data_IF_473863202686
#
_entry.id   IF_473863202686
#
_cell.length_a   1.000
_cell.length_b   1.000
_cell.length_c   1.000
_cell.angle_alpha   90.00
_cell.angle_beta   90.00
_cell.angle_gamma   90.00
#
_symmetry.space_group_name_H-M   'P 1'
#
loop_
_entity.id
_entity.type
_entity.pdbx_description
1 polymer ?
#
# COMPACT_ATOMS: atom_id res chain seq x y z
N UNK A 1 1.14 14.61 2.84
CA UNK A 1 -0.05 14.91 2.77
C UNK A 1 -0.86 13.85 1.55
N UNK A 2 -1.99 13.20 1.98
CA UNK A 2 -2.65 12.58 0.80
C UNK A 2 -3.59 12.85 -0.06
N UNK A 3 -3.42 13.14 -1.01
CA UNK A 3 -5.32 13.43 -1.73
C UNK A 3 -5.87 12.12 -2.32
N UNK A 4 -6.71 11.73 -2.49
CA UNK A 4 -7.67 11.23 -3.14
C UNK A 4 -8.64 11.80 -4.09
N UNK A 5 -9.09 11.40 -5.49
CA UNK A 5 -9.44 11.90 -6.51
C UNK A 5 -10.60 10.84 -6.25
N UNK A 6 -11.86 10.67 -6.27
CA UNK A 6 -13.12 9.61 -6.36
C UNK A 6 -14.29 10.56 -7.23
N UNK A 7 -14.38 9.84 -8.05
CA UNK A 7 -15.24 9.87 -9.31
C UNK A 7 -16.72 9.35 -9.12
N UNK A 8 -17.13 10.64 -9.33
CA UNK A 8 -18.77 10.10 -9.39
C UNK A 8 -19.51 9.56 -10.35
N UNK A 9 -19.62 8.29 -10.50
CA UNK A 9 -20.76 7.67 -11.22
C UNK A 9 -21.87 8.31 -12.12
N UNK A 10 -22.61 8.70 -12.97
CA UNK A 10 -23.47 9.19 -13.45
C UNK A 10 -24.72 9.11 -12.39
N UNK A 11 -24.81 10.72 -11.78
CA UNK A 11 -26.62 11.00 -11.25
C UNK A 11 -27.08 12.45 -11.63
N UNK A 12 -28.14 12.38 -11.74
CA UNK A 12 -29.26 13.20 -11.74
C UNK A 12 -28.88 14.33 -10.30
N UNK A 13 -28.24 15.34 -10.94
CA UNK A 13 -27.88 16.55 -9.92
C UNK A 13 -28.74 16.69 -8.53
N UNK A 14 -29.65 16.65 -9.07
CA UNK A 14 -30.85 17.32 -8.14
C UNK A 14 -31.19 16.25 -6.80
N UNK A 15 -30.13 15.10 -6.73
CA UNK A 15 -30.60 13.83 -5.98
C UNK A 15 -29.19 14.14 -5.64
N UNK A 16 -28.36 15.16 -5.31
CA UNK A 16 -26.86 15.21 -4.91
C UNK A 16 -26.56 15.70 -3.26
N UNK A 17 -27.37 15.08 -2.41
CA UNK A 17 -27.57 16.03 -1.17
C UNK A 17 -26.16 14.97 -0.32
N UNK A 18 -24.57 15.58 -0.35
CA UNK A 18 -23.51 15.88 0.66
C UNK A 18 -23.53 16.46 1.61
N UNK A 19 -23.92 16.22 2.98
CA UNK A 19 -23.30 17.20 3.63
C UNK A 19 -21.48 16.79 3.62
N UNK A 20 -20.73 17.51 3.20
CA UNK A 20 -19.47 17.47 3.19
C UNK A 20 -18.58 18.07 4.16
N UNK A 21 -19.21 18.83 5.48
CA UNK A 21 -18.88 19.34 6.75
C UNK A 21 -18.95 17.40 7.21
N UNK A 22 -19.87 17.53 7.67
CA UNK A 22 -20.61 15.98 8.23
C UNK A 22 -19.39 14.54 8.27
N UNK A 23 -18.66 14.72 6.63
CA UNK A 23 -17.97 13.62 5.95
C UNK A 23 -16.45 14.40 6.42
N UNK A 24 -16.16 15.12 6.47
CA UNK A 24 -14.80 15.45 6.74
C UNK A 24 -14.85 15.64 8.56
N UNK A 25 -16.04 15.42 9.33
CA UNK A 25 -15.62 15.30 10.41
C UNK A 25 -15.77 14.18 11.25
N UNK A 26 -16.79 13.04 10.44
CA UNK A 26 -16.68 11.59 10.57
C UNK A 26 -15.33 10.71 10.08
N UNK A 27 -14.45 11.71 9.02
CA UNK A 27 -13.13 11.06 8.67
C UNK A 27 -12.09 11.14 9.80
N UNK A 28 -12.17 12.37 10.22
CA UNK A 28 -11.13 12.99 11.01
C UNK A 28 -11.44 12.23 12.37
N UNK A 29 -12.73 12.53 12.77
CA UNK A 29 -13.27 11.63 14.11
C UNK A 29 -12.06 10.19 13.65
N UNK A 30 -12.73 9.04 12.90
CA UNK A 30 -12.15 8.05 13.05
C UNK A 30 -10.53 7.85 12.73
N UNK A 31 -9.47 8.62 12.63
CA UNK A 31 -8.43 8.85 12.12
C UNK A 31 -7.86 9.33 13.62
N UNK A 32 -8.60 10.38 14.21
CA UNK A 32 -8.07 11.51 15.36
C UNK A 32 -7.52 12.56 15.27
N UNK A 33 -8.38 13.67 15.67
CA UNK A 33 -8.53 15.19 15.48
C UNK A 33 -7.39 15.91 15.33
N UNK A 34 -6.65 15.30 16.69
CA UNK A 34 -5.12 16.08 17.20
C UNK A 34 -4.02 15.56 16.13
N UNK A 35 -4.16 14.83 15.50
CA UNK A 35 -3.07 13.61 14.91
C UNK A 35 -3.18 14.10 13.09
N UNK A 36 -4.67 14.18 12.67
CA UNK A 36 -5.27 14.94 10.96
C UNK A 36 -6.16 16.08 10.51
N UNK A 37 -5.77 16.21 9.92
CA UNK A 37 -6.89 17.27 9.14
C UNK A 37 -7.53 16.46 7.76
N UNK A 38 -8.71 16.83 7.21
CA UNK A 38 -9.52 16.21 6.51
C UNK A 38 -9.84 17.12 5.49
N UNK A 39 -9.86 17.32 4.56
CA UNK A 39 -10.66 18.54 3.58
C UNK A 39 -11.03 17.30 2.64
N UNK A 40 -12.46 18.04 2.07
CA UNK A 40 -13.72 17.12 1.18
C UNK A 40 -13.85 18.22 0.30
N UNK A 41 -13.66 18.04 -1.13
CA UNK A 41 -13.76 19.09 -2.03
C UNK A 41 -14.83 18.24 -3.22
N UNK A 42 -15.42 18.81 -3.87
CA UNK A 42 -16.31 18.54 -4.83
C UNK A 42 -16.71 19.45 -6.28
N UNK A 43 -16.11 19.41 -7.14
CA UNK A 43 -15.85 19.51 -8.79
C UNK A 43 -17.10 20.25 -9.30
N UNK A 44 -16.96 21.96 -9.46
CA UNK A 44 -18.78 22.29 -9.91
C UNK A 44 -19.47 21.28 -10.82
N UNK A 45 -18.56 20.51 -11.46
CA UNK A 45 -18.97 19.49 -12.51
C UNK A 45 -19.59 18.50 -11.84
N UNK A 46 -19.95 18.26 -10.45
CA UNK A 46 -19.97 17.20 -9.30
C UNK A 46 -19.99 15.71 -10.05
N UNK A 47 -18.73 15.97 -10.77
CA UNK A 47 -18.32 14.74 -11.44
C UNK A 47 -17.02 14.11 -10.08
N UNK A 48 -16.65 14.99 -9.74
CA UNK A 48 -15.11 13.98 -8.54
C UNK A 48 -15.61 15.10 -7.79
N UNK A 49 -15.19 14.00 -6.60
CA UNK A 49 -15.18 14.46 -4.88
C UNK A 49 -13.47 14.14 -4.77
N UNK A 50 -12.80 15.29 -4.19
CA UNK A 50 -11.15 15.29 -3.75
C UNK A 50 -11.47 15.16 -2.15
N UNK A 51 -10.24 14.46 -1.71
CA UNK A 51 -10.18 14.42 -0.30
C UNK A 51 -8.98 13.88 -0.03
N UNK A 52 -8.77 15.55 0.91
CA UNK A 52 -7.24 15.54 1.51
C UNK A 52 -7.39 15.16 2.65
N UNK A 53 -5.64 13.94 3.47
CA UNK A 53 -5.91 14.07 4.16
C UNK A 53 -4.39 14.70 5.07
N UNK A 54 -3.96 15.12 5.87
CA UNK A 54 -2.81 16.17 5.98
C UNK A 54 -2.84 15.21 7.59
N UNK A 55 -1.78 14.80 7.59
CA UNK A 55 -0.81 14.58 9.10
C UNK A 55 -0.32 15.96 9.88
N UNK A 56 -0.34 16.02 10.85
CA UNK A 56 0.03 16.78 11.78
C UNK A 56 1.95 17.01 11.87
N UNK A 57 2.52 18.10 11.06
CA UNK A 57 3.80 17.87 10.88
C UNK A 57 4.50 17.65 12.02
N UNK A 58 3.95 17.72 13.70
CA UNK A 58 4.61 17.78 14.64
C UNK A 58 4.54 16.39 15.65
N UNK A 59 3.99 15.40 14.95
CA UNK A 59 3.79 13.95 15.60
C UNK A 59 4.86 13.32 15.15
N UNK A 60 5.18 12.51 16.38
CA UNK A 60 6.33 12.03 16.39
C UNK A 60 5.81 10.33 14.88
N UNK A 61 6.97 10.06 14.49
CA UNK A 61 7.21 9.34 13.14
C UNK A 61 5.93 7.65 13.23
N UNK A 62 6.45 7.23 14.18
CA UNK A 62 5.32 6.16 15.23
C UNK A 62 3.83 6.47 14.81
N UNK A 63 3.63 7.51 15.48
CA UNK A 63 1.99 8.22 15.49
C UNK A 63 1.60 8.10 13.82
N UNK A 64 2.87 8.91 13.22
CA UNK A 64 2.53 9.22 11.99
C UNK A 64 2.22 7.95 11.11
N UNK A 65 2.54 7.21 11.34
CA UNK A 65 2.60 5.66 10.87
C UNK A 65 1.15 4.78 11.12
N UNK A 66 0.79 5.08 12.20
CA UNK A 66 -0.23 4.49 12.92
C UNK A 66 -1.81 5.35 12.34
N UNK A 67 -1.41 6.78 12.13
CA UNK A 67 -2.33 7.44 11.66
C UNK A 67 -2.42 7.63 10.23
N UNK A 68 -1.53 7.00 9.31
CA UNK A 68 -1.58 6.94 7.75
C UNK A 68 -2.28 5.16 7.63
N UNK A 69 -1.62 4.30 8.71
CA UNK A 69 -2.63 3.06 8.65
C UNK A 69 -4.08 3.37 8.47
N UNK A 70 -4.88 4.12 9.78
CA UNK A 70 -5.95 4.42 9.78
C UNK A 70 -6.65 5.42 8.46
N UNK A 71 -5.99 5.91 7.81
CA UNK A 71 -6.15 6.79 6.79
C UNK A 71 -6.74 5.82 6.13
N UNK A 72 -5.70 4.60 5.32
CA UNK A 72 -6.05 3.97 4.86
C UNK A 72 -6.94 2.97 5.14
N UNK A 73 -7.36 2.51 6.30
CA UNK A 73 -8.86 1.84 6.56
C UNK A 73 -10.02 3.01 6.17
N UNK A 74 -9.86 4.11 6.21
CA UNK A 74 -10.94 4.91 6.15
C UNK A 74 -11.31 4.79 4.67
N UNK A 75 -9.89 4.93 3.83
CA UNK A 75 -10.29 5.23 2.15
C UNK A 75 -10.33 3.50 1.62
N UNK A 76 -10.30 2.43 2.48
CA UNK A 76 -11.23 1.09 1.60
C UNK A 76 -12.30 1.28 1.69
N UNK A 77 -12.90 1.97 2.99
CA UNK A 77 -14.42 2.33 3.05
C UNK A 77 -15.04 3.29 2.12
N UNK A 78 -14.02 4.00 1.35
CA UNK A 78 -14.90 5.09 0.99
C UNK A 78 -15.27 4.25 -0.71
N UNK A 79 -16.73 3.46 -0.88
CA UNK A 79 -16.97 2.82 -1.87
C UNK A 79 -18.67 3.61 -2.36
N UNK A 80 -19.70 3.89 -1.22
CA UNK A 80 -20.67 4.93 -1.14
C UNK A 80 -20.72 5.44 -0.69
N UNK A 81 -22.04 6.68 -0.68
CA UNK A 81 -22.86 7.32 0.33
C UNK A 81 -24.22 7.75 -0.44
N UNK A 82 -24.91 7.63 0.42
CA UNK A 82 -26.32 7.77 -0.04
C UNK A 82 -26.10 6.89 -1.49
N UNK A 83 -26.67 5.96 -0.86
CA UNK A 83 -27.01 5.22 -2.60
C UNK A 83 -26.09 5.26 -3.73
N UNK A 84 -24.96 6.28 -3.18
CA UNK A 84 -23.97 6.75 -5.11
C UNK A 84 -23.01 5.84 -4.49
N UNK A 85 -22.35 5.47 -5.77
CA UNK A 85 -21.46 4.25 -6.01
C UNK A 85 -20.32 5.30 -6.41
N UNK A 86 -18.88 5.29 -5.75
CA UNK A 86 -17.89 6.09 -6.08
C UNK A 86 -17.13 4.98 -6.92
N UNK A 87 -15.73 5.45 -7.91
CA UNK A 87 -14.89 4.82 -8.49
C UNK A 87 -13.83 5.63 -7.94
N UNK A 88 -12.56 5.26 -7.08
CA UNK A 88 -11.52 5.63 -7.08
C UNK A 88 -10.70 5.46 -8.39
N UNK A 89 -10.46 7.07 -9.06
CA UNK A 89 -9.65 7.42 -10.27
C UNK A 89 -8.76 6.03 -10.42
N UNK A 90 -8.20 4.98 -10.68
CA UNK A 90 -8.07 3.92 -10.46
C UNK A 90 -6.50 3.59 -10.46
N UNK A 91 -5.45 4.21 -10.75
CA UNK A 91 -4.14 3.88 -10.96
C UNK A 91 -4.04 4.96 -9.96
N UNK A 92 -3.51 6.47 -10.55
CA UNK A 92 -2.90 7.29 -9.67
C UNK A 92 -3.31 7.88 -8.30
N UNK A 93 -4.61 7.50 -7.92
CA UNK A 93 -4.61 7.35 -6.36
C UNK A 93 -3.95 6.22 -5.98
N UNK A 94 -3.99 4.82 -6.25
CA UNK A 94 -3.13 4.13 -5.74
C UNK A 94 -2.01 4.01 -5.18
N UNK A 95 -1.48 5.06 -6.47
CA UNK A 95 0.17 5.31 -6.64
C UNK A 95 0.28 5.75 -5.36
N UNK A 96 -0.46 7.29 -5.27
CA UNK A 96 -0.36 8.34 -4.52
C UNK A 96 -0.50 7.68 -2.65
N UNK A 97 -1.50 7.00 -2.86
CA UNK A 97 -1.67 6.61 -1.48
C UNK A 97 -0.89 4.97 -0.99
N UNK A 98 -0.30 4.56 -1.57
CA UNK A 98 1.01 3.65 -1.73
C UNK A 98 2.13 4.21 -1.47
N UNK A 99 2.45 5.38 -1.65
CA UNK A 99 3.55 6.31 -2.13
C UNK A 99 3.33 6.81 -0.15
N UNK A 100 2.39 7.67 0.03
CA UNK A 100 1.81 8.42 1.21
C UNK A 100 2.31 7.39 2.13
N UNK A 101 1.51 6.22 2.64
CA UNK A 101 2.19 4.63 3.49
C UNK A 101 3.67 4.72 3.41
N UNK A 102 4.19 4.33 2.58
CA UNK A 102 5.63 4.36 2.12
C UNK A 102 6.50 5.32 2.78
N UNK A 103 6.45 6.65 2.80
CA UNK A 103 6.61 8.22 3.04
C UNK A 103 6.56 7.91 4.84
N UNK A 104 5.43 7.01 5.45
CA UNK A 104 5.10 7.72 6.83
C UNK A 104 5.93 6.32 7.43
N UNK A 105 5.82 4.87 6.56
CA UNK A 105 7.01 3.80 7.09
C UNK A 105 8.51 4.34 7.23
N UNK A 106 8.79 4.67 6.34
CA UNK A 106 10.49 5.14 5.71
C UNK A 106 10.78 6.42 5.86
N UNK A 107 10.17 7.37 7.12
CA UNK A 107 10.06 8.90 6.73
C UNK A 107 10.37 9.74 5.52
N UNK A 108 10.22 10.65 5.61
CA UNK A 108 9.71 11.65 4.51
C UNK A 108 10.79 12.20 3.27
N UNK A 109 11.97 11.84 4.04
CA UNK A 109 13.58 12.01 3.10
C UNK A 109 13.39 10.78 2.00
N UNK A 110 12.47 9.96 2.32
CA UNK A 110 12.93 8.47 1.33
C UNK A 110 12.47 8.23 -0.17
N UNK A 111 13.38 8.43 -0.99
CA UNK A 111 12.80 7.96 -2.42
C UNK A 111 12.41 6.67 -2.61
N UNK A 112 11.28 6.72 -3.24
CA UNK A 112 10.58 5.44 -3.87
C UNK A 112 10.77 5.37 -5.38
N UNK A 113 11.13 4.38 -5.92
CA UNK A 113 11.11 3.87 -7.43
C UNK A 113 10.07 2.70 -7.48
N UNK A 114 9.26 2.76 -7.96
CA UNK A 114 8.16 1.76 -8.09
C UNK A 114 8.27 1.57 -9.68
N UNK A 115 8.97 0.14 -10.22
CA UNK A 115 9.04 -0.29 -11.11
C UNK A 115 8.41 -1.56 -11.50
N UNK A 116 7.47 -1.32 -12.65
CA UNK A 116 6.08 -2.38 -13.21
C UNK A 116 5.78 -2.15 -14.25
N UNK A 117 5.62 -3.06 -14.59
CA UNK A 117 4.97 -3.99 -16.21
C UNK A 117 3.78 -3.13 -16.81
N UNK A 118 4.02 -1.94 -17.58
CA UNK A 118 2.69 -1.89 -18.18
C UNK A 118 1.20 -2.96 -18.62
N UNK A 119 0.62 -2.67 -17.58
CA UNK A 119 -0.91 -3.48 -18.17
C UNK A 119 -1.55 -2.52 -19.65
N UNK A 120 -2.21 -3.42 -20.48
CA UNK A 120 -2.71 -3.01 -21.31
C UNK A 120 -4.10 -2.80 -21.07
N UNK A 121 -5.01 -3.27 -19.95
CA UNK A 121 -6.07 -3.10 -18.93
C UNK A 121 -6.03 -1.80 -18.22
N UNK A 122 -5.27 -1.36 -18.06
CA UNK A 122 -4.99 0.29 -17.15
C UNK A 122 -4.75 0.20 -15.57
N UNK A 123 -5.12 -1.13 -14.97
CA UNK A 123 -5.38 -1.25 -13.63
C UNK A 123 -3.91 -0.85 -12.79
N UNK A 124 -2.95 -1.44 -13.71
CA UNK A 124 -1.80 -1.26 -13.00
C UNK A 124 -1.50 -2.57 -11.85
N UNK A 125 0.12 -2.21 -11.04
CA UNK A 125 0.54 -3.20 -10.47
C UNK A 125 -0.22 -3.23 -8.48
N UNK A 126 -1.26 -2.49 -8.56
CA UNK A 126 -1.75 -2.02 -7.49
C UNK A 126 -3.13 -2.69 -6.80
N UNK A 127 -3.30 -3.21 -5.52
CA UNK A 127 -4.18 -3.87 -5.43
C UNK A 127 -5.23 -3.82 -4.06
N UNK A 128 -6.37 -2.98 -4.56
CA UNK A 128 -6.54 -2.42 -2.76
C UNK A 128 -8.17 -3.16 -2.86
N UNK A 129 -7.99 -4.63 -2.17
CA UNK A 129 -9.29 -5.57 -1.92
C UNK A 129 -9.44 -6.01 -0.71
N UNK A 130 -10.83 -6.59 -0.15
CA UNK A 130 -11.21 -6.81 0.83
C UNK A 130 -10.91 -8.17 0.80
N UNK A 131 -10.11 -9.12 1.70
CA UNK A 131 -9.98 -10.26 2.03
C UNK A 131 -8.85 -11.17 1.00
N UNK A 132 -8.00 -12.42 1.04
CA UNK A 132 -7.27 -12.68 0.37
C UNK A 132 -7.28 -13.15 -0.88
N UNK A 133 -8.21 -13.90 -0.67
CA UNK A 133 -9.14 -14.34 -2.10
C UNK A 133 -9.44 -13.58 -3.20
N UNK A 134 -9.89 -12.27 -2.89
CA UNK A 134 -10.15 -11.32 -4.06
C UNK A 134 -9.16 -10.53 -4.25
N UNK A 135 -8.10 -10.54 -3.53
CA UNK A 135 -6.46 -10.14 -3.62
C UNK A 135 -6.10 -10.43 -4.69
N UNK A 136 -5.94 -11.93 -4.54
CA UNK A 136 -5.39 -13.24 -5.25
C UNK A 136 -6.23 -12.94 -6.92
N UNK A 137 -7.47 -12.64 -6.80
CA UNK A 137 -8.12 -13.08 -8.10
C UNK A 137 -7.56 -11.87 -8.97
N UNK A 138 -7.56 -10.56 -8.33
CA UNK A 138 -6.94 -9.48 -9.20
C UNK A 138 -5.52 -9.26 -9.52
N UNK A 139 -4.43 -10.17 -8.64
CA UNK A 139 -3.08 -10.39 -8.88
C UNK A 139 -3.35 -11.30 -10.16
N UNK A 140 -3.66 -12.26 -10.01
CA UNK A 140 -3.74 -13.57 -11.36
C UNK A 140 -4.21 -12.55 -12.54
N UNK A 141 -5.30 -11.85 -12.13
CA UNK A 141 -5.52 -11.11 -13.69
C UNK A 141 -4.69 -10.14 -14.16
N UNK A 142 -4.23 -9.91 -13.28
CA UNK A 142 -2.89 -8.91 -14.00
C UNK A 142 -1.52 -9.38 -14.73
N UNK A 143 -1.39 -10.53 -13.78
CA UNK A 143 -0.17 -11.66 -13.98
C UNK A 143 -0.28 -12.11 -15.48
N UNK A 144 -2.26 -12.97 -15.74
CA UNK A 144 -2.50 -12.88 -16.95
C UNK A 144 -2.40 -12.11 -18.11
N UNK A 145 -2.63 -10.99 -18.03
CA UNK A 145 -2.93 -10.00 -19.05
C UNK A 145 -1.06 -9.44 -18.92
N UNK A 146 -0.11 -9.17 -18.68
CA UNK A 146 0.95 -9.49 -18.51
C UNK A 146 2.38 -10.26 -18.73
N UNK A 147 1.64 -11.58 -18.66
CA UNK A 147 2.32 -12.52 -19.16
C UNK A 147 3.12 -13.20 -20.35
N UNK A 148 2.28 -11.98 -21.12
CA UNK A 148 3.43 -12.37 -22.44
C UNK A 148 4.24 -11.16 -22.85
N UNK A 149 4.76 -10.11 -22.48
CA UNK A 149 5.76 -9.44 -22.11
C UNK A 149 6.43 -9.16 -21.02
N UNK A 150 6.89 -10.63 -20.58
CA UNK A 150 7.72 -10.58 -18.97
C UNK A 150 8.97 -11.52 -19.38
N UNK A 151 9.85 -11.32 -18.35
CA UNK A 151 10.76 -12.48 -18.36
C UNK A 151 10.18 -13.93 -17.10
N UNK A 152 10.73 -14.86 -17.51
CA UNK A 152 10.30 -16.09 -16.38
C UNK A 152 11.05 -15.45 -14.99
N UNK A 153 12.11 -14.96 -14.57
CA UNK A 153 11.83 -13.93 -13.17
C UNK A 153 11.02 -13.01 -12.66
N UNK A 154 10.77 -12.29 -13.85
CA UNK A 154 9.45 -11.41 -13.34
C UNK A 154 8.25 -11.94 -13.24
N UNK A 155 8.08 -12.74 -13.78
CA UNK A 155 6.29 -13.90 -13.79
C UNK A 155 6.81 -14.69 -12.71
N UNK A 156 7.75 -14.72 -11.71
CA UNK A 156 8.20 -15.63 -10.66
C UNK A 156 8.04 -14.55 -9.71
N UNK A 157 8.36 -13.37 -9.56
CA UNK A 157 8.46 -12.43 -9.01
C UNK A 157 7.00 -12.10 -8.45
N UNK A 158 6.03 -12.11 -9.40
CA UNK A 158 4.68 -11.52 -9.14
C UNK A 158 3.94 -12.66 -8.83
N UNK A 159 4.33 -14.43 -8.71
CA UNK A 159 3.43 -15.29 -8.72
C UNK A 159 3.99 -15.89 -7.05
N UNK A 160 5.00 -15.00 -6.98
CA UNK A 160 5.60 -15.50 -5.21
C UNK A 160 4.73 -14.37 -4.54
N UNK A 161 4.74 -12.87 -5.02
CA UNK A 161 3.98 -11.83 -4.25
C UNK A 161 2.19 -12.54 -3.99
N UNK A 162 1.48 -13.00 -5.04
CA UNK A 162 0.39 -13.47 -5.03
C UNK A 162 -0.01 -14.87 -4.45
N UNK A 163 1.00 -15.85 -4.06
CA UNK A 163 1.34 -16.76 -3.18
C UNK A 163 0.82 -16.31 -1.42
N UNK A 164 2.57 -15.13 -1.77
CA UNK A 164 2.13 -14.76 -0.04
C UNK A 164 0.94 -13.93 0.29
N UNK A 165 0.20 -13.08 -0.62
CA UNK A 165 -1.07 -12.83 0.18
C UNK A 165 -2.25 -13.73 0.09
N UNK A 166 -2.14 -14.82 -0.14
CA UNK A 166 -2.99 -16.30 0.31
C UNK A 166 -2.35 -16.33 1.49
N UNK A 167 -1.04 -16.56 2.00
CA UNK A 167 -0.65 -17.06 3.18
C UNK A 167 -1.16 -16.07 4.15
N UNK A 168 -1.43 -15.03 4.03
CA UNK A 168 -1.82 -14.15 4.96
C UNK A 168 -2.61 -14.65 6.07
N UNK A 169 -3.66 -15.08 5.49
CA UNK A 169 -4.87 -15.59 5.99
C UNK A 169 -5.86 -14.39 7.03
N UNK A 170 -5.76 -13.47 6.07
CA UNK A 170 -6.63 -11.77 6.83
C UNK A 170 -7.84 -11.84 5.42
N UNK A 171 -8.72 -11.35 6.29
CA UNK A 171 -10.29 -11.22 5.93
C UNK A 171 -10.61 -9.63 5.39
N UNK A 172 -9.78 -8.42 6.12
CA UNK A 172 -9.85 -7.32 6.03
C UNK A 172 -9.20 -6.67 4.99
N UNK A 173 -9.24 -5.19 4.88
CA UNK A 173 -8.96 -4.45 3.71
C UNK A 173 -7.48 -5.12 3.26
N UNK A 174 -6.74 -5.48 2.41
CA UNK A 174 -5.43 -5.85 1.61
C UNK A 174 -5.19 -4.21 0.83
N UNK A 175 -3.81 -3.66 0.77
CA UNK A 175 -3.28 -2.95 -0.15
C UNK A 175 -1.88 -3.48 -0.34
N UNK A 176 -1.94 -4.07 -1.83
CA UNK A 176 -0.87 -4.60 -2.52
C UNK A 176 -0.39 -3.78 -3.65
N UNK A 177 1.17 -3.94 -3.54
CA UNK A 177 1.69 -3.61 -4.59
C UNK A 177 2.56 -4.88 -4.86
N UNK A 178 2.64 -4.96 -6.55
CA UNK A 178 3.20 -6.04 -6.72
C UNK A 178 4.28 -6.05 -8.18
N UNK A 179 5.60 -5.78 -7.98
CA UNK A 179 6.36 -5.00 -8.73
C UNK A 179 8.20 -4.74 -7.83
N UNK A 180 8.80 -3.87 -8.14
CA UNK A 180 9.95 -3.68 -7.44
C UNK A 180 9.68 -2.48 -7.06
N UNK A 181 10.14 -2.28 -5.71
CA UNK A 181 9.67 -1.41 -4.79
C UNK A 181 11.61 -0.94 -4.63
N UNK A 182 12.25 -0.41 -5.40
CA UNK A 182 13.76 0.49 -4.91
C UNK A 182 13.32 1.90 -3.94
N UNK A 183 14.01 1.54 -3.00
CA UNK A 183 13.97 2.50 -1.76
C UNK A 183 15.47 3.28 -1.57
N UNK A 184 15.39 4.59 -1.29
CA UNK A 184 17.18 5.50 -1.07
C UNK A 184 16.65 6.03 -0.27
N UNK A 185 16.98 6.35 1.11
CA UNK A 185 16.93 7.06 2.25
C UNK A 185 17.97 8.69 2.02
N UNK A 186 19.34 8.29 1.50
CA UNK A 186 19.81 9.61 1.28
C UNK A 186 19.83 9.71 -0.18
N UNK A 187 18.59 10.53 -0.85
CA UNK A 187 18.98 10.95 -2.33
C UNK A 187 20.23 11.06 -3.17
N UNK A 188 21.80 11.33 -2.25
CA UNK A 188 22.46 11.56 -3.24
C UNK A 188 23.20 10.35 -3.19
N UNK A 189 23.08 9.18 -2.89
CA UNK A 189 23.65 7.80 -2.96
C UNK A 189 23.18 7.35 -4.14
N UNK A 190 24.45 6.95 -4.87
CA UNK A 190 24.36 6.26 -5.97
C UNK A 190 23.51 4.95 -6.17
N UNK A 191 23.50 4.43 -4.50
CA UNK A 191 22.84 2.92 -4.77
C UNK A 191 21.76 2.82 -3.81
N UNK A 192 21.01 1.90 -4.85
CA UNK A 192 19.66 1.85 -3.47
C UNK A 192 20.03 0.97 -2.29
N UNK A 193 19.03 1.25 -0.93
CA UNK A 193 19.50 1.18 0.10
C UNK A 193 18.66 -0.59 0.30
N UNK A 194 17.21 -0.44 -0.32
CA UNK A 194 16.51 -1.83 -0.66
C UNK A 194 15.84 -1.67 -2.17
N UNK A 195 15.63 -3.42 -2.26
CA UNK A 195 14.85 -3.78 -3.12
C UNK A 195 13.61 -4.16 -2.42
N UNK A 196 12.40 -4.85 -3.13
CA UNK A 196 11.64 -5.47 -2.61
C UNK A 196 10.19 -5.89 -4.11
N UNK A 197 10.32 -6.74 -4.14
CA UNK A 197 9.40 -7.45 -5.50
C UNK A 197 8.00 -7.61 -5.11
N UNK A 198 7.61 -6.89 -3.86
CA UNK A 198 6.69 -6.89 -3.50
C UNK A 198 5.70 -6.56 -2.16
N UNK A 199 4.94 -5.59 -1.84
CA UNK A 199 4.43 -4.68 -0.74
C UNK A 199 3.28 -4.77 -0.32
N UNK A 200 2.95 -5.24 0.83
CA UNK A 200 1.47 -5.10 1.06
C UNK A 200 1.22 -4.62 2.65
N UNK A 201 0.54 -3.53 2.77
CA UNK A 201 -0.18 -2.98 3.94
C UNK A 201 -1.33 -3.81 4.23
N UNK A 202 -1.66 -3.87 5.66
CA UNK A 202 -2.95 -4.74 6.06
C UNK A 202 -3.46 -3.36 7.10
N UNK A 203 -3.99 -2.33 7.08
CA UNK A 203 -4.18 -0.99 8.02
C UNK A 203 -5.32 -1.70 8.82
N UNK A 204 -5.99 -3.09 9.11
CA UNK A 204 -6.32 -3.16 10.11
C UNK A 204 -6.09 -4.38 11.10
N UNK A 205 -4.88 -4.74 10.49
CA UNK A 205 -3.98 -5.48 11.62
C UNK A 205 -3.57 -4.77 12.84
N UNK A 206 -3.50 -5.29 14.33
CA UNK A 206 -2.55 -4.87 15.43
C UNK A 206 -1.49 -4.44 14.73
N UNK A 207 -0.59 -2.78 14.55
CA UNK A 207 0.08 -2.55 14.19
C UNK A 207 1.95 -3.30 14.76
N UNK A 208 1.41 -3.46 16.33
CA UNK A 208 1.96 -3.99 16.87
C UNK A 208 2.67 -5.50 16.42
N UNK A 209 1.66 -6.32 16.03
CA UNK A 209 1.55 -7.38 15.52
C UNK A 209 2.25 -7.40 14.11
N UNK A 210 2.07 -7.36 13.10
CA UNK A 210 2.32 -6.47 12.05
C UNK A 210 1.27 -6.17 11.17
N UNK A 211 2.05 -5.22 10.09
CA UNK A 211 0.77 -4.12 9.68
C UNK A 211 1.21 -3.82 7.77
N UNK A 212 2.83 -4.81 7.82
CA UNK A 212 3.04 -4.37 6.02
C UNK A 212 4.09 -6.01 6.00
N UNK A 213 4.14 -6.72 4.95
CA UNK A 213 4.43 -7.41 4.30
C UNK A 213 5.33 -7.20 3.33
N UNK A 214 6.55 -7.57 3.62
CA UNK A 214 7.74 -7.02 2.00
C UNK A 214 8.25 -8.74 1.60
N UNK A 215 7.69 -8.66 0.20
CA UNK A 215 8.42 -10.08 -0.27
C UNK A 215 9.75 -9.84 -1.43
N UNK A 216 10.37 -10.81 -0.96
CA UNK A 216 11.87 -11.13 -1.76
C UNK A 216 12.05 -12.44 -2.71
N UNK A 217 11.71 -12.39 -3.97
CA UNK A 217 11.38 -13.80 -4.90
C UNK A 217 13.02 -13.85 -5.27
N UNK A 218 13.12 -15.50 -5.22
CA UNK A 218 14.17 -15.83 -5.59
C UNK A 218 14.30 -17.10 -6.99
N UNK A 219 14.46 -17.18 -7.94
CA UNK A 219 14.77 -17.97 -9.18
C UNK A 219 15.63 -19.18 -8.13
N UNK A 220 14.60 -20.66 -8.58
CA UNK A 220 15.49 -21.74 -6.88
C UNK A 220 17.28 -22.31 -7.73
N UNK A 221 17.47 -21.57 -9.19
CA UNK A 221 19.04 -22.15 -9.45
C UNK A 221 20.26 -21.43 -9.11
N UNK A 222 19.73 -20.62 -8.18
CA UNK A 222 20.81 -19.54 -7.54
C UNK A 222 20.74 -19.94 -6.00
N UNK A 223 20.55 -21.35 -5.33
CA UNK A 223 20.71 -21.44 -3.91
C UNK A 223 19.59 -20.81 -2.88
N UNK A 224 19.43 -21.70 -1.41
CA UNK A 224 18.16 -21.37 -0.64
C UNK A 224 18.91 -20.50 0.37
N UNK A 225 20.06 -20.81 0.97
CA UNK A 225 20.46 -20.51 2.02
C UNK A 225 20.62 -18.72 2.19
N UNK A 226 20.69 -18.03 0.64
CA UNK A 226 21.14 -17.06 0.49
C UNK A 226 19.58 -15.71 0.66
N UNK A 227 17.94 -16.22 -0.12
CA UNK A 227 17.25 -15.33 0.10
C UNK A 227 17.05 -15.00 1.48
N UNK A 228 17.00 -15.75 2.25
CA UNK A 228 16.61 -14.94 3.90
C UNK A 228 17.67 -14.54 4.78
N UNK A 229 18.82 -14.71 3.76
CA UNK A 229 20.05 -13.86 4.83
C UNK A 229 20.20 -12.09 3.87
N UNK A 230 19.79 -12.50 2.29
CA UNK A 230 19.38 -11.07 1.79
C UNK A 230 18.67 -10.48 2.20
N UNK A 231 17.29 -10.53 2.12
CA UNK A 231 16.10 -9.98 3.30
C UNK A 231 16.41 -9.85 4.24
N UNK A 232 17.19 -10.53 5.19
CA UNK A 232 17.33 -10.10 6.63
C UNK A 232 18.56 -9.07 6.43
N UNK A 233 19.27 -8.54 6.03
CA UNK A 233 20.39 -8.10 5.60
C UNK A 233 19.90 -6.37 5.14
N UNK A 234 18.94 -6.67 4.25
CA UNK A 234 18.32 -5.47 3.57
C UNK A 234 17.39 -5.09 5.28
N UNK A 235 17.01 -5.89 5.75
CA UNK A 235 15.56 -5.09 6.78
C UNK A 235 15.94 -5.01 7.88
N UNK A 236 17.74 -5.05 8.38
CA UNK A 236 19.00 -5.34 9.65
C UNK A 236 19.06 -3.68 9.52
N UNK A 237 19.49 -3.05 8.14
CA UNK A 237 20.14 -1.95 7.69
C UNK A 237 19.10 -0.85 7.62
N UNK A 238 17.62 -1.28 7.48
CA UNK A 238 16.22 -0.75 7.30
C UNK A 238 16.38 -0.49 9.22
N UNK A 239 15.89 -1.27 9.57
CA UNK A 239 15.40 -1.07 11.21
C UNK A 239 16.88 -0.08 12.16
N UNK A 240 17.70 -0.27 11.36
CA UNK A 240 18.85 0.74 12.33
C UNK A 240 18.69 2.05 11.89
N UNK A 241 17.96 2.53 10.75
CA UNK A 241 17.52 4.04 10.37
C UNK A 241 15.44 4.09 11.12
N UNK A 242 14.66 3.20 10.76
CA UNK A 242 13.58 3.19 11.65
C UNK A 242 13.79 2.15 13.02
N UNK A 243 13.51 2.42 14.06
CA UNK A 243 14.04 1.76 15.36
C UNK A 243 12.86 1.14 15.87
N UNK A 244 11.37 2.06 15.69
CA UNK A 244 10.27 2.12 15.96
C UNK A 244 9.62 0.62 15.06
N UNK A 245 10.37 -0.19 13.93
CA UNK A 245 10.18 -1.22 13.90
C UNK A 245 10.46 -2.61 13.42
N UNK A 246 9.85 -3.19 14.24
CA UNK A 246 10.25 -5.16 13.65
C UNK A 246 10.22 -5.85 12.68
N UNK A 247 10.91 -7.02 12.58
CA UNK A 247 10.47 -8.17 11.46
C UNK A 247 10.55 -9.48 11.92
N UNK A 248 9.84 -10.27 10.98
CA UNK A 248 10.24 -11.56 11.54
C UNK A 248 9.94 -12.63 9.98
N UNK A 249 10.96 -12.90 9.76
CA UNK A 249 10.90 -13.61 8.05
C UNK A 249 10.61 -14.86 8.16
N UNK A 250 9.59 -15.13 6.88
CA UNK A 250 9.44 -16.49 6.67
C UNK A 250 9.67 -17.11 5.36
N UNK A 251 9.60 -18.29 5.43
CA UNK A 251 10.01 -19.35 3.57
C UNK A 251 8.98 -19.05 3.43
N UNK A 252 8.58 -19.33 1.90
CA UNK A 252 8.23 -19.72 0.66
C UNK A 252 8.37 -21.09 0.18
N UNK A 253 8.69 -22.46 0.48
CA UNK A 253 8.79 -23.54 -0.30
C UNK A 253 9.48 -22.99 -1.48
N UNK A 254 11.18 -22.70 -1.07
CA UNK A 254 11.92 -23.04 -1.83
C UNK A 254 12.09 -21.98 -3.18
N UNK A 255 10.85 -21.08 -3.38
CA UNK A 255 10.68 -20.31 -4.29
C UNK A 255 11.25 -18.52 -3.73
N UNK A 256 10.90 -18.07 -2.33
CA UNK A 256 11.84 -17.03 -1.80
C UNK A 256 11.09 -16.74 -0.40
N UNK A 257 11.32 -15.74 0.07
CA UNK A 257 10.96 -15.28 1.47
C UNK A 257 10.14 -13.86 1.18
N UNK A 258 9.19 -13.94 2.52
CA UNK A 258 8.59 -12.23 3.10
C UNK A 258 8.87 -12.04 4.22
N UNK A 259 8.63 -10.71 4.84
CA UNK A 259 9.26 -10.30 6.20
C UNK A 259 7.54 -9.86 6.69
N UNK A 260 6.95 -10.52 7.62
CA UNK A 260 6.32 -9.44 8.19
C UNK A 260 7.00 -8.07 9.50
N UNK A 261 6.29 -6.95 8.99
CA UNK A 261 6.54 -5.97 9.54
C UNK A 261 5.63 -5.27 10.53
N UNK A 262 6.50 -5.10 11.63
CA UNK A 262 5.40 -4.40 13.14
C UNK A 262 5.92 -3.05 13.55
N UNK A 263 5.35 -2.97 14.56
CA UNK A 263 6.01 -1.65 15.85
C UNK A 263 6.55 -2.35 16.45
N UNK A 264 7.96 -1.40 17.03
CA UNK A 264 8.34 -2.27 18.23
C UNK A 264 7.76 -2.15 19.62
N UNK A 265 7.37 -2.75 20.27
CA UNK A 265 6.81 -2.52 21.76
C UNK A 265 7.69 -1.64 22.59
N UNK A 266 7.40 -0.42 22.96
CA UNK A 266 7.76 0.27 23.58
C UNK A 266 7.52 0.07 24.83
#
# INVERSE_FOLDING_TARGET
MLQVDVVIDSMNRESFNIDLVKWENDLRNNIGKAACRVGVQIDPSFSLLRIAFGLNVRIHSRVALVKSLSILNQVSKIRKFNDQTFQLNDFENKERIYRFVLNNVFGPKSLFKLDWISDPGGEGPFFFQRGRVNTEVQIKRYIDRVRGNISSDRLHELELSKKVVLELNHRGPIFVYVGSTELKYDPKSSNNDAEFDGVIFLPQKNPEDFFMVVVEAKNPSNGHTTVKKQLSKRLNDLILEFPYLRYSIFEIRNEGAYAKVGLNQQ
#
